data_IF_887237362936
#
_entry.id   IF_887237362936
#
_cell.length_a   1.000
_cell.length_b   1.000
_cell.length_c   1.000
_cell.angle_alpha   90.00
_cell.angle_beta   90.00
_cell.angle_gamma   90.00
#
_symmetry.space_group_name_H-M   'P 1'
#
loop_
_entity.id
_entity.type
_entity.pdbx_description
1 polymer ?
#
# COMPACT_ATOMS: atom_id res chain seq x y z
N UNK A 1 -0.96 20.03 -49.51
CA UNK A 1 -0.06 19.43 -48.75
C UNK A 1 0.21 19.98 -47.43
N UNK A 2 -0.60 19.66 -46.43
CA UNK A 2 0.08 20.47 -45.26
C UNK A 2 0.93 19.57 -44.15
N UNK A 3 1.95 20.07 -44.35
CA UNK A 3 2.96 19.59 -43.34
C UNK A 3 2.39 19.83 -42.26
N UNK A 4 1.94 19.02 -40.94
CA UNK A 4 2.35 19.35 -39.99
C UNK A 4 3.61 19.07 -39.26
N UNK A 5 3.78 20.70 -39.08
CA UNK A 5 4.59 21.23 -38.22
C UNK A 5 4.58 20.91 -36.71
N UNK A 6 4.84 19.78 -36.17
CA UNK A 6 4.97 19.68 -34.77
C UNK A 6 6.05 20.08 -34.26
N UNK A 7 5.70 21.22 -33.34
CA UNK A 7 6.83 22.18 -33.16
C UNK A 7 7.09 21.13 -32.20
N UNK A 8 8.42 20.73 -31.86
CA UNK A 8 8.60 19.75 -30.72
C UNK A 8 8.71 20.80 -29.23
N UNK A 9 8.16 20.05 -28.38
CA UNK A 9 7.58 20.80 -27.22
C UNK A 9 8.64 21.15 -26.88
N UNK A 10 8.75 22.47 -25.65
CA UNK A 10 9.38 22.78 -24.68
C UNK A 10 10.51 22.05 -24.26
N UNK A 11 10.93 22.25 -23.80
CA UNK A 11 12.11 21.19 -23.19
C UNK A 11 11.75 21.12 -21.34
N UNK A 12 11.35 22.70 -21.31
CA UNK A 12 10.60 22.50 -19.83
C UNK A 12 9.28 22.05 -19.56
N UNK A 13 8.53 21.76 -20.64
CA UNK A 13 7.41 21.15 -20.88
C UNK A 13 7.55 19.38 -20.28
N UNK A 14 8.34 19.46 -21.10
CA UNK A 14 8.76 17.48 -21.22
C UNK A 14 9.30 17.13 -19.71
N UNK A 15 10.46 17.98 -19.10
CA UNK A 15 10.64 18.17 -18.01
C UNK A 15 9.50 18.09 -16.77
N UNK A 16 8.68 18.84 -17.17
CA UNK A 16 7.02 19.08 -16.18
C UNK A 16 6.48 17.68 -16.22
N UNK A 17 6.14 17.44 -17.62
CA UNK A 17 5.48 16.02 -17.84
C UNK A 17 5.96 14.92 -16.82
N UNK A 18 7.84 14.39 -17.14
CA UNK A 18 8.73 13.45 -16.46
C UNK A 18 8.59 13.97 -14.87
N UNK A 19 7.96 14.88 -14.06
CA UNK A 19 8.43 15.10 -12.84
C UNK A 19 6.84 15.02 -12.76
N UNK A 20 5.65 14.93 -13.32
CA UNK A 20 4.69 14.74 -13.40
C UNK A 20 4.25 12.86 -13.20
N UNK A 21 5.24 12.39 -14.02
CA UNK A 21 4.92 10.77 -14.13
C UNK A 21 5.68 10.00 -12.73
N UNK A 22 7.13 10.65 -12.33
CA UNK A 22 7.65 10.25 -11.63
C UNK A 22 7.01 10.15 -10.18
N UNK A 23 6.33 11.76 -10.32
CA UNK A 23 4.89 11.61 -8.39
C UNK A 23 3.88 10.61 -8.59
N UNK A 24 3.20 10.20 -10.40
CA UNK A 24 2.23 9.40 -10.11
C UNK A 24 3.17 7.91 -9.59
N UNK A 25 4.11 7.39 -9.89
CA UNK A 25 4.74 6.10 -9.85
C UNK A 25 5.17 6.41 -8.10
N UNK A 26 5.40 7.75 -7.61
CA UNK A 26 5.62 7.95 -6.49
C UNK A 26 4.58 7.21 -5.28
N UNK A 27 3.51 7.76 -5.75
CA UNK A 27 2.18 8.02 -5.09
C UNK A 27 1.43 6.42 -4.83
N UNK A 28 2.14 5.49 -6.21
CA UNK A 28 1.44 4.35 -6.54
C UNK A 28 2.56 3.54 -5.41
N UNK A 29 3.50 3.84 -5.17
CA UNK A 29 4.59 2.84 -4.24
C UNK A 29 4.25 3.01 -3.28
N UNK A 30 4.39 4.23 -2.08
CA UNK A 30 3.10 5.11 -1.39
C UNK A 30 2.14 4.21 -0.79
N UNK A 31 1.57 4.57 -1.60
CA UNK A 31 0.61 3.63 -1.49
C UNK A 31 -0.17 2.11 -1.48
N UNK A 32 1.27 1.54 -2.00
CA UNK A 32 1.17 -0.15 -1.94
C UNK A 32 1.58 -0.25 -0.56
N UNK A 33 2.94 0.43 0.20
CA UNK A 33 3.17 0.72 1.79
C UNK A 33 1.47 0.52 2.59
N UNK A 34 1.56 -0.24 2.89
CA UNK A 34 -0.27 -0.33 3.82
C UNK A 34 0.09 -0.33 4.92
N UNK A 35 -0.86 0.72 5.91
CA UNK A 35 -0.53 0.82 7.33
C UNK A 35 -0.68 -0.84 7.90
N UNK A 36 0.32 -0.58 9.05
CA UNK A 36 -0.13 -1.69 10.22
C UNK A 36 -1.70 -1.46 10.53
N UNK A 37 -2.10 -0.43 10.89
CA UNK A 37 -3.57 -0.31 11.05
C UNK A 37 -4.34 -0.52 10.13
N UNK A 38 -4.06 -0.34 8.65
CA UNK A 38 -5.22 -0.80 7.88
C UNK A 38 -4.94 -2.37 7.83
N UNK A 39 -4.21 -3.37 7.89
CA UNK A 39 -3.68 -4.54 7.80
C UNK A 39 -4.49 -4.75 8.61
N UNK A 40 -4.18 -4.77 9.93
CA UNK A 40 -5.17 -5.04 11.08
C UNK A 40 -6.47 -4.97 10.78
N UNK A 41 -6.91 -4.05 10.10
CA UNK A 41 -8.50 -4.02 10.28
C UNK A 41 -8.86 -5.18 9.03
N UNK A 42 -8.05 -5.13 7.98
CA UNK A 42 -8.65 -6.39 6.99
C UNK A 42 -8.56 -7.58 7.52
N UNK A 43 -7.63 -8.02 8.35
CA UNK A 43 -7.37 -9.56 8.90
C UNK A 43 -8.33 -9.70 10.03
N UNK A 44 -8.92 -8.71 10.65
CA UNK A 44 -10.18 -8.40 11.53
C UNK A 44 -11.46 -8.96 10.49
N UNK A 45 -11.71 -7.76 9.71
CA UNK A 45 -12.81 -7.90 9.07
C UNK A 45 -12.54 -9.41 7.96
N UNK A 46 -11.64 -10.09 7.61
CA UNK A 46 -11.75 -11.40 6.87
C UNK A 46 -11.88 -12.68 8.26
N UNK A 47 -11.58 -12.23 9.51
CA UNK A 47 -11.78 -13.40 10.42
C UNK A 47 -13.29 -13.22 10.77
N UNK A 48 -13.98 -11.90 10.86
CA UNK A 48 -15.30 -11.69 10.88
C UNK A 48 -16.56 -12.24 10.35
N UNK A 49 -15.77 -12.31 9.12
CA UNK A 49 -16.87 -12.52 7.72
C UNK A 49 -16.99 -14.30 7.80
N UNK A 50 -15.94 -14.79 8.42
CA UNK A 50 -15.64 -16.30 8.42
C UNK A 50 -16.66 -16.93 9.62
N UNK A 51 -16.59 -16.05 10.45
CA UNK A 51 -17.60 -15.95 11.65
C UNK A 51 -19.04 -16.07 11.49
N UNK A 52 -19.38 -15.13 10.81
CA UNK A 52 -20.39 -14.65 10.23
C UNK A 52 -21.13 -15.68 8.92
N UNK A 53 -20.35 -16.49 8.06
CA UNK A 53 -20.73 -17.42 7.41
C UNK A 53 -20.99 -18.80 7.91
N UNK A 54 -20.41 -18.89 8.90
CA UNK A 54 -20.28 -19.71 10.01
C UNK A 54 -21.74 -19.55 10.69
N UNK A 55 -22.21 -19.12 11.41
CA UNK A 55 -23.13 -18.45 12.16
C UNK A 55 -24.69 -18.36 10.74
N UNK A 56 -24.39 -18.18 9.79
CA UNK A 56 -25.80 -18.46 8.95
C UNK A 56 -26.03 -19.58 8.52
N UNK A 57 -25.05 -20.61 8.17
CA UNK A 57 -24.36 -21.90 7.85
C UNK A 57 -25.58 -23.12 9.13
N UNK A 58 -25.52 -22.48 10.47
CA UNK A 58 -25.69 -23.03 11.77
C UNK A 58 -27.16 -22.76 11.61
N UNK A 59 -27.51 -21.57 11.43
CA UNK A 59 -29.02 -20.95 11.05
C UNK A 59 -29.79 -21.75 9.89
N UNK A 60 -29.03 -22.32 8.90
CA UNK A 60 -29.50 -23.07 8.29
C UNK A 60 -29.30 -24.94 8.15
N UNK A 61 -28.61 -25.03 9.38
CA UNK A 61 -28.49 -26.63 9.13
C UNK A 61 -29.63 -27.55 10.40
N UNK A 62 -30.08 -28.38 9.71
CA UNK A 62 -31.19 -29.21 10.73
C UNK A 62 -30.25 -30.52 11.10
N UNK A 63 -29.21 -30.61 11.01
CA UNK A 63 -27.90 -31.46 11.24
C UNK A 63 -27.15 -31.29 12.50
N UNK A 64 -27.39 -31.88 13.28
CA UNK A 64 -27.10 -31.44 14.98
C UNK A 64 -25.57 -31.74 15.08
N UNK A 65 -25.35 -32.73 13.86
CA UNK A 65 -23.20 -32.95 13.93
C UNK A 65 -22.51 -31.79 13.22
N UNK A 66 -23.39 -31.50 12.29
CA UNK A 66 -22.99 -30.33 11.24
C UNK A 66 -22.66 -29.07 12.07
N UNK A 67 -24.15 -28.78 12.75
CA UNK A 67 -24.03 -27.75 13.62
C UNK A 67 -23.08 -27.68 14.79
N UNK A 68 -22.32 -28.62 15.57
CA UNK A 68 -21.31 -28.75 16.62
C UNK A 68 -19.90 -28.55 15.55
N UNK A 69 -20.06 -29.13 14.55
CA UNK A 69 -18.53 -28.72 13.95
C UNK A 69 -18.78 -27.31 13.67
N UNK A 70 -20.16 -26.58 12.58
CA UNK A 70 -19.45 -24.99 12.85
C UNK A 70 -19.43 -24.40 14.26
N UNK A 71 -19.98 -24.87 15.33
CA UNK A 71 -20.17 -24.37 16.48
C UNK A 71 -18.50 -23.97 16.91
N UNK A 72 -17.70 -25.22 16.82
CA UNK A 72 -16.12 -25.43 16.89
C UNK A 72 -15.35 -24.17 15.86
N UNK A 73 -15.79 -24.35 15.02
CA UNK A 73 -15.07 -23.02 13.65
C UNK A 73 -15.27 -21.86 14.41
N UNK A 74 -16.77 -21.79 14.52
CA UNK A 74 -16.78 -19.95 15.36
C UNK A 74 -15.83 -19.70 16.37
N UNK A 75 -16.24 -20.79 17.54
CA UNK A 75 -14.98 -20.89 18.42
C UNK A 75 -13.91 -20.45 18.27
N UNK A 76 -13.04 -21.56 17.07
CA UNK A 76 -11.57 -21.06 16.83
C UNK A 76 -11.44 -20.18 16.17
N UNK A 77 -12.46 -19.64 15.15
CA UNK A 77 -12.21 -18.18 14.63
C UNK A 77 -12.69 -16.70 15.12
N UNK A 78 -13.07 -16.91 16.30
CA UNK A 78 -13.47 -15.95 17.86
C UNK A 78 -12.18 -15.87 18.57
N UNK A 79 -11.59 -16.91 18.88
CA UNK A 79 -10.02 -17.30 19.25
C UNK A 79 -9.07 -16.45 18.99
N UNK A 80 -9.18 -16.78 17.59
CA UNK A 80 -8.23 -16.34 16.49
C UNK A 80 -8.24 -14.12 16.32
N UNK A 81 -9.51 -14.45 16.46
CA UNK A 81 -9.46 -13.11 16.38
C UNK A 81 -8.70 -11.85 17.48
N UNK A 82 -9.08 -12.75 18.89
CA UNK A 82 -8.97 -12.49 20.23
C UNK A 82 -7.38 -12.18 20.23
N UNK A 83 -6.21 -13.38 19.75
CA UNK A 83 -5.06 -13.35 19.52
C UNK A 83 -4.73 -12.53 18.68
N UNK A 84 -5.36 -12.03 17.60
CA UNK A 84 -5.15 -10.95 16.90
C UNK A 84 -4.95 -9.71 17.06
N UNK A 85 -6.19 -9.07 18.13
CA UNK A 85 -6.14 -8.08 18.74
C UNK A 85 -4.79 -7.79 19.84
N UNK A 86 -4.92 -8.99 20.80
CA UNK A 86 -3.43 -8.70 21.48
C UNK A 86 -1.93 -8.90 20.88
N UNK A 87 -1.86 -9.23 19.55
CA UNK A 87 -0.92 -9.44 19.22
C UNK A 87 -0.47 -7.96 18.48
N UNK A 88 -1.89 -7.71 18.24
CA UNK A 88 -1.50 -6.01 17.63
C UNK A 88 -1.14 -4.74 18.12
N UNK A 89 -2.08 -5.16 19.65
CA UNK A 89 -1.59 -4.37 20.70
C UNK A 89 -0.17 -4.43 21.45
N UNK A 90 -0.07 -6.11 21.33
CA UNK A 90 1.83 -5.95 21.45
C UNK A 90 2.92 -5.33 20.89
N UNK A 91 2.69 -5.89 19.09
CA UNK A 91 3.14 -5.54 17.89
C UNK A 91 3.69 -4.34 17.54
N UNK A 92 2.04 -3.10 18.01
CA UNK A 92 1.97 -2.34 17.13
C UNK A 92 2.78 -1.06 16.98
N UNK A 93 3.71 -0.79 17.90
CA UNK A 93 5.02 -0.08 18.09
C UNK A 93 6.35 -0.31 17.06
N UNK A 94 6.27 -1.36 17.32
CA UNK A 94 7.47 -2.06 16.23
C UNK A 94 7.40 -2.29 14.36
N UNK A 95 5.61 -2.41 14.72
CA UNK A 95 5.08 -2.64 13.25
C UNK A 95 4.39 -1.26 12.37
N UNK A 96 4.53 -0.19 13.27
CA UNK A 96 4.84 1.38 13.07
C UNK A 96 6.03 1.69 12.80
N UNK A 97 6.77 1.56 13.58
CA UNK A 97 8.67 2.14 13.64
C UNK A 97 8.70 1.29 12.00
N UNK A 98 9.10 0.11 11.86
CA UNK A 98 8.86 -0.68 10.25
C UNK A 98 8.30 0.34 9.21
N UNK A 99 6.71 0.36 9.52
CA UNK A 99 6.58 1.24 8.28
C UNK A 99 6.98 2.49 8.25
N UNK A 100 6.94 3.19 9.51
CA UNK A 100 7.67 4.53 9.08
C UNK A 100 9.10 4.77 8.53
N UNK A 101 9.99 3.85 9.13
CA UNK A 101 11.29 3.56 8.48
C UNK A 101 11.17 3.12 6.44
N UNK A 102 10.17 2.36 6.42
CA UNK A 102 10.09 2.05 4.86
C UNK A 102 9.18 3.20 3.87
N UNK A 103 8.61 3.80 4.85
CA UNK A 103 7.96 5.33 4.22
C UNK A 103 8.85 5.95 3.71
N UNK A 104 9.77 6.41 4.89
CA UNK A 104 11.25 7.48 4.86
C UNK A 104 12.33 6.96 3.94
N UNK A 105 12.59 5.56 3.76
CA UNK A 105 13.27 5.37 2.53
C UNK A 105 12.64 5.14 1.79
N UNK A 106 11.37 5.02 1.13
CA UNK A 106 10.97 5.35 -0.16
C UNK A 106 10.69 6.59 -0.59
N UNK A 107 10.48 7.59 0.21
CA UNK A 107 10.12 8.79 0.10
C UNK A 107 12.00 9.52 0.03
N UNK A 108 13.12 9.28 0.43
CA UNK A 108 14.31 9.42 0.33
C UNK A 108 14.81 9.27 -1.13
N UNK A 109 14.27 8.05 -1.42
CA UNK A 109 14.75 7.13 -2.77
C UNK A 109 13.85 7.66 -3.73
N UNK A 110 12.60 8.56 -3.40
CA UNK A 110 11.97 9.02 -4.71
C UNK A 110 12.12 10.65 -4.80
N UNK A 111 12.82 11.19 -3.83
CA UNK A 111 13.52 12.35 -3.62
C UNK A 111 14.73 12.27 -4.23
N UNK A 112 15.69 11.22 -4.35
CA UNK A 112 16.82 10.92 -5.05
C UNK A 112 16.54 10.81 -6.37
N UNK A 113 15.49 10.06 -6.65
CA UNK A 113 15.24 9.80 -7.91
C UNK A 113 15.31 11.53 -8.98
N UNK A 114 14.06 12.36 -8.42
CA UNK A 114 13.62 13.14 -8.40
C UNK A 114 14.94 14.59 -9.02
N UNK A 115 15.36 14.62 -7.73
CA UNK A 115 16.78 15.05 -7.84
C UNK A 115 17.67 14.45 -8.86
N UNK A 116 18.02 13.47 -9.44
CA UNK A 116 19.19 13.12 -10.52
C UNK A 116 18.54 13.37 -11.83
N UNK A 117 17.09 12.93 -12.01
CA UNK A 117 16.50 13.84 -13.09
C UNK A 117 16.46 15.32 -13.71
N UNK A 118 16.10 15.89 -12.57
CA UNK A 118 15.98 17.83 -12.46
C UNK A 118 17.94 17.94 -12.81
N UNK A 119 19.14 16.81 -11.97
CA UNK A 119 20.32 17.71 -12.70
C UNK A 119 20.39 17.15 -13.67
N UNK A 120 20.09 16.19 -14.40
CA UNK A 120 20.31 15.67 -15.60
C UNK A 120 19.72 16.45 -16.76
N UNK A 121 18.38 16.67 -16.50
CA UNK A 121 17.39 17.75 -17.02
C UNK A 121 17.75 19.74 -17.54
N UNK A 122 18.41 19.28 -16.47
CA UNK A 122 18.65 21.11 -16.08
C UNK A 122 20.56 21.25 -16.57
N UNK A 123 21.08 20.73 -16.52
CA UNK A 123 22.50 20.78 -17.36
C UNK A 123 23.36 21.18 -15.91
N UNK A 124 24.32 19.86 -15.37
CA UNK A 124 25.38 20.95 -15.37
C UNK A 124 26.07 22.32 -15.20
N UNK A 125 25.35 22.94 -14.08
CA UNK A 125 26.00 24.07 -13.71
C UNK A 125 27.83 23.97 -13.87
N UNK A 126 28.23 23.82 -14.59
CA UNK A 126 29.66 23.58 -13.87
C UNK A 126 30.50 23.09 -15.33
N UNK A 127 31.00 24.18 -16.21
CA UNK A 127 32.52 24.21 -16.79
C UNK A 127 32.46 24.98 -17.93
N UNK A 128 32.50 25.74 -18.04
CA UNK A 128 32.97 26.88 -19.25
C UNK A 128 34.00 27.85 -18.31
N UNK A 129 35.28 26.97 -18.16
CA UNK A 129 36.96 27.29 -17.76
C UNK A 129 36.91 27.33 -19.19
N UNK A 130 37.33 28.90 -19.83
CA UNK A 130 38.11 29.16 -20.90
C UNK A 130 37.60 30.39 -21.18
#
# INVERSE_FOLDING_TARGET
MAASSEMPLPKSILVFNQIIEEVARCAEKLADIRSPAHKHQDDIEAIRAKINVAWERILETSHTTERDQLQVEIQGHTAKLEELQQSYASGFKDAWAEYERRADLAVKTLCEALNKSADTLLGSRGCKDQ
#
